data_IF_561662719568
#
_entry.id   IF_561662719568
#
_cell.length_a   1.000
_cell.length_b   1.000
_cell.length_c   1.000
_cell.angle_alpha   90.00
_cell.angle_beta   90.00
_cell.angle_gamma   90.00
#
_symmetry.space_group_name_H-M   'P 1'
#
loop_
_entity.id
_entity.type
_entity.pdbx_description
1 polymer ?
#
# COMPACT_ATOMS: atom_id res chain seq x y z
N UNK A 1 17.05 -50.97 30.60
CA UNK A 1 17.27 -49.80 31.54
C UNK A 1 16.70 -48.15 31.04
N UNK A 2 17.54 -48.47 29.63
CA UNK A 2 17.01 -46.82 29.08
C UNK A 2 15.77 -46.36 28.70
N UNK A 3 14.81 -47.61 28.84
CA UNK A 3 13.03 -47.83 28.41
C UNK A 3 13.08 -46.77 30.07
N UNK A 4 12.97 -47.41 30.85
CA UNK A 4 12.89 -47.11 32.39
C UNK A 4 12.97 -45.58 32.88
N UNK A 5 14.19 -45.48 32.58
CA UNK A 5 14.43 -43.99 32.87
C UNK A 5 13.77 -42.90 31.77
N UNK A 6 13.25 -43.49 30.67
CA UNK A 6 12.24 -42.33 29.77
C UNK A 6 11.09 -42.35 30.43
N UNK A 7 10.76 -43.57 30.81
CA UNK A 7 9.42 -43.79 31.69
C UNK A 7 9.22 -42.65 33.05
N UNK A 8 10.53 -42.56 33.25
CA UNK A 8 10.66 -41.61 35.04
C UNK A 8 10.72 -40.44 34.15
N UNK A 9 11.68 -40.12 33.65
CA UNK A 9 12.06 -38.72 32.48
C UNK A 9 10.28 -38.22 32.08
N UNK A 10 9.70 -38.88 31.13
CA UNK A 10 8.41 -38.71 31.22
C UNK A 10 7.46 -38.02 32.04
N UNK A 11 7.21 -38.59 33.26
CA UNK A 11 6.61 -38.74 33.78
C UNK A 11 7.41 -37.11 35.02
N UNK A 12 8.20 -36.80 34.96
CA UNK A 12 9.11 -35.17 35.67
C UNK A 12 8.76 -34.33 34.41
N UNK A 13 8.83 -34.45 33.53
CA UNK A 13 8.45 -33.50 32.33
C UNK A 13 7.00 -33.14 32.02
N UNK A 14 6.50 -34.33 32.11
CA UNK A 14 4.82 -33.77 32.35
C UNK A 14 4.84 -33.19 33.52
N UNK A 15 5.34 -33.55 34.77
CA UNK A 15 5.01 -32.94 36.18
C UNK A 15 5.35 -31.00 35.90
N UNK A 16 6.35 -31.18 35.25
CA UNK A 16 6.83 -29.96 35.24
C UNK A 16 5.87 -28.61 34.24
N UNK A 17 5.56 -29.87 33.14
CA UNK A 17 4.65 -28.90 31.90
C UNK A 17 3.29 -28.94 32.61
N UNK A 18 3.08 -29.64 33.88
CA UNK A 18 1.48 -29.60 33.83
C UNK A 18 1.73 -28.18 35.12
N UNK A 19 3.02 -27.82 35.81
CA UNK A 19 3.16 -27.09 36.73
C UNK A 19 2.76 -25.87 35.94
N UNK A 20 3.86 -25.59 34.75
CA UNK A 20 3.40 -24.85 33.72
C UNK A 20 2.37 -24.12 33.50
N UNK A 21 1.40 -25.59 32.82
CA UNK A 21 0.07 -25.24 32.87
C UNK A 21 -0.96 -24.59 33.48
N UNK A 22 -0.89 -25.09 35.04
CA UNK A 22 -1.38 -24.63 36.30
C UNK A 22 -1.34 -23.59 36.40
N UNK A 23 0.04 -22.37 36.46
CA UNK A 23 0.38 -21.27 36.73
C UNK A 23 -0.63 -20.96 35.34
N UNK A 24 -0.03 -20.89 34.09
CA UNK A 24 -0.98 -20.32 32.74
C UNK A 24 -1.92 -20.32 32.70
N UNK A 25 -2.79 -21.37 33.24
CA UNK A 25 -4.40 -21.31 33.42
C UNK A 25 -4.54 -20.17 34.88
N UNK A 26 -4.09 -20.15 35.59
CA UNK A 26 -4.15 -18.96 36.86
C UNK A 26 -3.78 -17.47 36.01
N UNK A 27 -2.69 -17.66 35.49
CA UNK A 27 -2.66 -16.08 34.57
C UNK A 27 -4.26 -15.77 33.72
N UNK A 28 -4.45 -16.58 33.25
CA UNK A 28 -5.70 -16.30 32.08
C UNK A 28 -6.97 -16.14 33.24
N UNK A 29 -7.08 -17.13 34.17
CA UNK A 29 -8.05 -16.76 35.48
C UNK A 29 -7.80 -15.22 35.95
N UNK A 30 -6.51 -14.88 35.90
CA UNK A 30 -6.06 -13.18 36.70
C UNK A 30 -6.73 -12.28 35.16
N UNK A 31 -6.68 -12.51 34.16
CA UNK A 31 -7.06 -12.11 32.88
C UNK A 31 -5.23 -11.60 32.14
N UNK A 32 -4.35 -12.02 32.91
CA UNK A 32 -2.64 -11.29 32.43
C UNK A 32 -2.63 -11.75 30.71
N UNK A 33 -2.73 -13.47 30.90
CA UNK A 33 -2.67 -13.72 29.56
C UNK A 33 -3.66 -15.17 29.16
N UNK A 34 -3.95 -14.79 27.65
CA UNK A 34 -5.09 -16.01 27.58
C UNK A 34 -4.00 -17.28 27.19
N UNK A 35 -4.93 -18.42 27.85
CA UNK A 35 -4.99 -19.52 27.47
C UNK A 35 -5.59 -20.22 26.56
N UNK A 36 -5.15 -21.46 25.60
CA UNK A 36 -6.19 -22.44 25.08
C UNK A 36 -6.17 -23.44 25.80
N UNK A 37 -6.37 -24.75 25.35
CA UNK A 37 -6.59 -25.87 26.01
C UNK A 37 -5.69 -26.20 25.02
N UNK A 38 -5.15 -26.59 24.31
CA UNK A 38 -4.48 -26.60 22.80
C UNK A 38 -3.25 -26.70 23.61
N UNK A 39 -2.85 -25.26 23.86
CA UNK A 39 -1.51 -25.16 24.01
C UNK A 39 -1.54 -25.68 25.20
N UNK A 40 -2.20 -25.62 26.66
CA UNK A 40 -1.78 -26.74 27.90
C UNK A 40 -1.22 -27.60 27.12
N UNK A 41 -1.93 -28.88 26.51
CA UNK A 41 -1.61 -29.61 26.22
C UNK A 41 -0.87 -29.82 25.63
N UNK A 42 -0.33 -28.78 24.62
CA UNK A 42 1.50 -28.91 24.19
C UNK A 42 2.32 -28.69 24.64
N UNK A 43 2.34 -28.27 25.51
CA UNK A 43 2.94 -27.81 26.92
C UNK A 43 3.42 -28.73 27.82
N UNK A 44 2.21 -29.57 27.89
CA UNK A 44 2.74 -30.68 28.75
C UNK A 44 3.21 -31.73 28.28
N UNK A 45 2.79 -31.93 27.14
CA UNK A 45 3.07 -32.99 26.09
C UNK A 45 4.70 -32.81 25.53
N UNK A 46 4.97 -31.85 25.25
CA UNK A 46 6.48 -31.37 24.82
C UNK A 46 6.96 -31.87 25.81
N UNK A 47 6.84 -31.01 26.95
CA UNK A 47 7.82 -31.19 28.40
C UNK A 47 8.29 -32.39 28.35
N UNK A 48 6.91 -33.35 28.49
CA UNK A 48 7.02 -35.03 28.74
C UNK A 48 7.81 -35.49 27.90
N UNK A 49 7.37 -35.18 26.14
CA UNK A 49 8.64 -35.69 25.68
C UNK A 49 10.09 -35.78 25.70
N UNK A 50 10.34 -34.25 26.47
CA UNK A 50 11.73 -33.84 26.63
C UNK A 50 12.30 -34.95 27.35
N UNK A 51 11.33 -34.85 28.37
CA UNK A 51 11.72 -35.57 29.53
C UNK A 51 12.31 -36.88 29.42
N UNK A 52 10.95 -37.78 28.29
CA UNK A 52 11.59 -38.74 28.26
C UNK A 52 12.96 -38.74 26.92
N UNK A 53 13.23 -38.21 26.44
CA UNK A 53 14.36 -37.95 25.59
C UNK A 53 15.46 -37.99 26.79
N UNK A 54 15.10 -36.69 27.61
CA UNK A 54 16.71 -36.40 28.61
C UNK A 54 16.92 -37.72 29.52
N UNK A 55 15.81 -38.68 29.47
CA UNK A 55 15.90 -39.77 30.16
C UNK A 55 16.30 -41.14 29.62
N UNK A 56 16.35 -41.10 28.16
CA UNK A 56 16.42 -41.82 27.41
C UNK A 56 18.42 -42.04 26.89
N UNK A 57 18.38 -40.81 26.55
CA UNK A 57 20.00 -40.06 26.45
C UNK A 57 20.96 -40.11 27.30
N UNK A 58 20.45 -40.22 28.65
CA UNK A 58 21.19 -39.94 29.55
C UNK A 58 21.79 -41.19 29.98
N UNK A 59 23.57 -41.35 29.70
CA UNK A 59 24.21 -42.38 29.93
C UNK A 59 23.61 -42.86 31.13
N UNK A 60 23.93 -44.54 31.22
CA UNK A 60 24.17 -44.78 33.15
C UNK A 60 25.45 -45.23 32.61
N UNK A 61 26.80 -44.88 34.35
CA UNK A 61 27.95 -45.69 34.19
C UNK A 61 27.31 -47.16 34.20
N UNK A 62 28.38 -47.68 33.87
CA UNK A 62 28.84 -49.07 33.04
C UNK A 62 28.50 -49.78 34.94
N UNK A 63 29.20 -49.61 35.83
CA UNK A 63 29.91 -49.90 36.86
C UNK A 63 28.33 -49.78 38.06
N UNK A 64 28.12 -48.93 37.61
CA UNK A 64 26.10 -48.27 38.27
C UNK A 64 24.88 -49.47 37.98
N UNK A 65 25.65 -49.88 36.28
CA UNK A 65 24.34 -50.83 35.98
C UNK A 65 24.40 -52.23 35.91
N UNK A 66 25.97 -52.74 36.20
CA UNK A 66 26.22 -53.90 37.05
C UNK A 66 25.97 -53.99 37.96
N UNK A 67 26.11 -53.73 38.94
CA UNK A 67 25.84 -53.08 40.21
C UNK A 67 24.29 -53.32 41.19
N UNK A 68 23.70 -52.68 39.58
CA UNK A 68 21.87 -52.69 39.72
C UNK A 68 21.44 -54.15 39.66
N UNK A 69 22.04 -54.62 38.88
CA UNK A 69 21.68 -55.76 37.96
C UNK A 69 21.89 -56.70 39.07
N UNK A 70 23.00 -57.17 39.55
CA UNK A 70 23.45 -57.39 40.41
C UNK A 70 22.39 -57.76 41.79
N UNK A 71 22.18 -56.51 42.76
CA UNK A 71 21.12 -56.42 43.34
C UNK A 71 19.91 -56.63 43.12
N UNK A 72 19.75 -56.49 42.01
CA UNK A 72 17.82 -56.83 41.20
C UNK A 72 18.04 -58.12 41.32
N UNK A 73 19.16 -58.84 40.80
CA UNK A 73 18.92 -60.08 40.26
C UNK A 73 19.57 -61.23 41.01
N UNK A 74 19.76 -60.96 42.38
CA UNK A 74 20.35 -61.39 43.75
C UNK A 74 21.60 -62.19 43.13
N UNK A 75 22.53 -61.44 41.97
CA UNK A 75 23.71 -62.12 41.80
C UNK A 75 25.02 -62.21 42.89
N UNK A 76 25.25 -61.20 44.15
CA UNK A 76 25.98 -61.54 44.37
C UNK A 76 27.13 -61.06 43.93
N UNK A 77 27.42 -59.54 43.05
CA UNK A 77 28.43 -58.95 42.90
C UNK A 77 29.27 -59.89 41.59
N UNK A 78 28.50 -61.00 40.76
CA UNK A 78 29.07 -61.36 39.53
C UNK A 78 29.11 -61.24 38.87
N UNK A 79 28.30 -60.49 38.02
CA UNK A 79 28.47 -59.05 37.06
C UNK A 79 29.57 -57.98 36.99
N UNK A 80 29.33 -57.40 38.27
CA UNK A 80 30.34 -56.35 38.92
C UNK A 80 31.36 -56.37 38.72
N UNK A 81 32.07 -58.17 39.42
CA UNK A 81 33.31 -58.55 39.46
C UNK A 81 34.12 -59.03 38.10
N UNK A 82 32.95 -59.85 37.26
CA UNK A 82 33.36 -60.08 35.99
C UNK A 82 33.64 -59.03 34.91
N UNK A 83 33.23 -57.50 35.33
CA UNK A 83 33.10 -56.20 34.57
C UNK A 83 34.43 -55.12 35.15
N UNK A 84 34.58 -55.49 36.59
CA UNK A 84 36.03 -54.89 37.05
C UNK A 84 37.25 -55.76 36.49
N UNK A 85 37.26 -56.71 36.29
CA UNK A 85 38.17 -57.21 35.80
C UNK A 85 38.21 -57.68 34.02
N UNK A 86 37.29 -56.91 33.49
CA UNK A 86 37.26 -57.11 32.43
C UNK A 86 37.93 -56.75 31.40
N UNK A 87 39.45 -56.28 31.41
CA UNK A 87 40.27 -55.44 31.13
C UNK A 87 41.34 -56.63 31.54
N UNK A 88 41.70 -57.41 32.17
CA UNK A 88 42.47 -58.68 32.45
C UNK A 88 42.30 -59.91 31.60
N UNK A 89 43.55 -60.20 31.09
CA UNK A 89 43.08 -61.98 30.41
C UNK A 89 44.03 -63.29 30.78
N UNK A 90 43.41 -63.09 32.27
CA UNK A 90 43.71 -64.67 32.42
C UNK A 90 42.62 -65.68 32.33
N UNK A 91 42.97 -66.70 32.77
CA UNK A 91 42.09 -68.14 32.59
C UNK A 91 40.49 -67.91 33.83
N UNK A 92 41.01 -67.43 34.88
CA UNK A 92 40.41 -66.96 36.01
C UNK A 92 39.71 -65.98 35.78
N UNK A 93 39.68 -65.01 34.97
CA UNK A 93 39.11 -63.85 34.12
C UNK A 93 38.23 -64.25 33.35
N UNK A 94 38.11 -65.42 32.42
CA UNK A 94 37.56 -66.13 30.93
C UNK A 94 36.61 -66.55 32.25
N UNK A 95 37.04 -67.43 33.20
CA UNK A 95 35.95 -68.53 34.25
C UNK A 95 34.85 -67.25 34.58
N UNK A 96 35.13 -66.09 35.16
CA UNK A 96 34.35 -64.95 35.57
C UNK A 96 33.31 -64.44 34.77
N UNK A 97 33.76 -64.27 34.06
CA UNK A 97 32.87 -63.62 32.72
C UNK A 97 32.15 -64.92 31.73
N UNK A 98 32.24 -66.09 31.94
CA UNK A 98 31.53 -67.57 31.65
C UNK A 98 30.46 -67.37 32.46
N UNK A 99 30.48 -67.76 33.87
CA UNK A 99 29.80 -67.58 35.16
C UNK A 99 28.92 -66.53 35.04
N UNK A 100 29.53 -65.25 34.79
CA UNK A 100 28.08 -63.97 34.90
C UNK A 100 27.31 -64.25 33.79
N UNK A 101 27.54 -64.42 32.73
CA UNK A 101 27.08 -64.97 31.41
C UNK A 101 25.97 -65.85 31.85
N UNK A 102 26.40 -67.01 32.00
CA UNK A 102 25.50 -68.34 32.31
C UNK A 102 24.44 -67.69 32.98
N UNK A 103 24.80 -66.99 34.35
CA UNK A 103 24.27 -66.04 35.37
C UNK A 103 22.93 -65.38 35.00
N UNK A 104 23.37 -64.30 33.43
CA UNK A 104 22.31 -63.75 32.93
C UNK A 104 21.42 -64.81 31.89
N UNK A 105 21.48 -65.98 31.63
CA UNK A 105 20.85 -66.47 30.26
C UNK A 105 19.12 -66.85 31.32
N UNK A 106 18.97 -66.85 32.30
CA UNK A 106 17.77 -66.60 32.85
C UNK A 106 16.79 -65.68 33.21
N UNK A 107 17.33 -64.67 33.09
CA UNK A 107 17.11 -63.44 33.61
C UNK A 107 16.26 -62.86 32.56
N UNK A 108 14.89 -62.63 32.95
CA UNK A 108 14.18 -61.54 32.40
C UNK A 108 14.47 -59.98 32.68
N UNK A 109 14.51 -59.25 31.53
CA UNK A 109 14.86 -57.24 31.85
C UNK A 109 13.64 -57.11 32.59
N UNK A 110 12.46 -57.23 32.30
CA UNK A 110 11.27 -56.89 32.86
C UNK A 110 10.77 -57.13 34.11
N UNK A 111 11.05 -57.96 34.72
CA UNK A 111 10.95 -58.70 35.84
C UNK A 111 12.38 -57.89 36.65
N UNK A 112 13.33 -57.68 36.08
CA UNK A 112 14.42 -56.60 37.23
C UNK A 112 13.76 -55.00 37.10
N UNK A 113 13.23 -54.79 36.32
CA UNK A 113 13.31 -53.33 36.16
C UNK A 113 11.65 -53.04 35.27
N UNK A 114 10.59 -53.45 36.50
CA UNK A 114 9.53 -53.26 36.29
C UNK A 114 9.28 -51.83 35.58
N UNK A 115 8.33 -51.58 34.68
CA UNK A 115 7.65 -50.43 34.40
C UNK A 115 6.84 -49.88 35.70
N UNK A 116 7.07 -48.97 36.89
CA UNK A 116 6.30 -48.91 37.97
C UNK A 116 5.72 -47.48 37.66
N UNK A 117 4.44 -47.16 38.26
CA UNK A 117 4.13 -45.39 38.21
C UNK A 117 3.88 -45.42 39.73
N UNK A 118 5.39 -44.40 39.49
CA UNK A 118 5.76 -43.58 40.88
C UNK A 118 5.04 -42.28 41.05
N UNK A 119 5.53 -41.87 42.41
CA UNK A 119 4.92 -40.46 42.70
C UNK A 119 5.20 -39.53 41.89
N UNK A 120 6.13 -39.25 40.84
CA UNK A 120 5.71 -38.41 39.47
C UNK A 120 4.75 -38.27 38.59
N UNK A 121 4.25 -39.55 38.28
CA UNK A 121 2.92 -39.59 37.82
C UNK A 121 1.76 -39.41 38.42
N UNK A 122 1.67 -39.54 39.36
CA UNK A 122 0.64 -38.89 40.47
C UNK A 122 0.52 -37.50 40.62
N UNK A 123 1.62 -36.88 40.89
CA UNK A 123 1.89 -35.44 40.49
C UNK A 123 1.66 -35.21 39.44
N UNK A 124 2.18 -35.44 38.20
CA UNK A 124 1.59 -35.01 36.72
C UNK A 124 0.27 -35.44 36.67
N UNK A 125 -0.35 -35.97 37.26
CA UNK A 125 -1.81 -36.34 36.79
C UNK A 125 -2.84 -35.48 37.88
N UNK A 126 -2.08 -35.08 39.20
CA UNK A 126 -3.08 -34.41 39.88
C UNK A 126 -2.40 -32.58 39.50
N UNK A 127 -1.63 -32.76 39.32
CA UNK A 127 -1.15 -31.38 38.54
C UNK A 127 -2.04 -31.17 37.48
N UNK A 128 -1.86 -31.69 35.94
CA UNK A 128 -3.17 -31.51 35.41
C UNK A 128 -4.64 -31.56 35.54
N UNK A 129 -4.81 -32.48 36.40
CA UNK A 129 -6.66 -31.93 37.21
C UNK A 129 -6.74 -30.86 37.74
N UNK A 130 -5.55 -30.25 38.38
CA UNK A 130 -5.43 -28.75 38.98
C UNK A 130 -5.68 -27.61 37.82
N UNK A 131 -5.02 -27.79 36.95
CA UNK A 131 -4.19 -26.81 35.72
C UNK A 131 -6.19 -27.16 35.40
N UNK A 132 -6.72 -28.24 34.90
CA UNK A 132 -8.01 -28.32 34.00
C UNK A 132 -8.88 -27.81 34.93
N UNK A 133 -9.37 -28.34 36.29
CA UNK A 133 -10.10 -27.37 37.09
C UNK A 133 -10.07 -26.08 37.41
N UNK A 134 -8.54 -25.33 36.91
CA UNK A 134 -8.20 -23.64 37.34
C UNK A 134 -9.20 -23.37 36.06
N UNK A 135 -8.71 -23.64 34.75
CA UNK A 135 -9.19 -23.51 33.44
C UNK A 135 -10.36 -23.54 33.38
N UNK A 136 -11.39 -24.97 33.93
CA UNK A 136 -12.71 -25.08 33.65
C UNK A 136 -13.73 -24.48 34.40
N UNK A 137 -12.90 -23.95 35.58
CA UNK A 137 -13.68 -22.85 36.87
C UNK A 137 -13.65 -21.50 36.33
N UNK A 138 -12.66 -21.04 35.28
CA UNK A 138 -12.51 -19.62 34.93
C UNK A 138 -13.47 -19.35 33.21
N UNK A 139 -13.65 -20.46 33.12
CA UNK A 139 -14.44 -20.68 31.71
C UNK A 139 -15.64 -21.00 32.53
N UNK A 140 -16.24 -21.76 33.25
CA UNK A 140 -17.35 -22.37 33.39
C UNK A 140 -18.93 -21.70 34.05
N UNK A 141 -20.31 -21.38 33.29
CA UNK A 141 -20.75 -20.62 34.09
C UNK A 141 -21.51 -21.32 35.45
N UNK A 142 -20.95 -22.72 35.96
CA UNK A 142 -21.69 -23.05 37.06
C UNK A 142 -21.99 -22.43 38.18
N UNK A 143 -20.69 -21.16 38.43
CA UNK A 143 -20.59 -20.67 39.84
C UNK A 143 -21.69 -19.50 40.03
N UNK A 144 -22.04 -18.73 38.25
CA UNK A 144 -22.60 -17.61 38.09
C UNK A 144 -23.82 -17.18 38.42
N UNK A 145 -24.69 -16.55 39.40
CA UNK A 145 -26.08 -16.58 39.21
C UNK A 145 -26.96 -16.09 37.98
N UNK A 146 -28.07 -16.64 38.17
CA UNK A 146 -29.15 -16.34 37.07
C UNK A 146 -29.12 -15.40 35.87
N UNK A 147 -28.78 -13.95 36.79
CA UNK A 147 -28.96 -12.61 35.67
C UNK A 147 -27.23 -12.91 35.14
N UNK A 148 -26.49 -13.42 35.65
CA UNK A 148 -24.80 -12.89 35.12
C UNK A 148 -24.98 -14.39 34.53
N UNK A 149 -25.17 -15.41 34.08
CA UNK A 149 -25.19 -16.34 33.28
C UNK A 149 -26.31 -15.47 31.75
N UNK A 150 -27.52 -14.42 31.83
CA UNK A 150 -28.09 -14.29 31.16
C UNK A 150 -27.62 -13.49 30.58
N UNK A 151 -26.57 -12.19 31.35
CA UNK A 151 -25.62 -11.31 30.68
C UNK A 151 -24.25 -11.60 30.03
N UNK A 152 -23.70 -13.38 30.15
CA UNK A 152 -22.67 -13.52 29.63
C UNK A 152 -22.96 -14.19 28.07
N UNK A 153 -24.79 -14.89 28.43
CA UNK A 153 -24.98 -15.21 26.70
C UNK A 153 -25.14 -14.28 25.63
N UNK A 154 -25.80 -13.07 26.39
CA UNK A 154 -26.09 -11.67 25.64
C UNK A 154 -25.07 -11.23 24.63
N UNK A 155 -23.95 -11.17 25.96
CA UNK A 155 -22.39 -10.74 25.37
C UNK A 155 -21.86 -11.90 24.11
N UNK A 156 -21.74 -13.16 24.44
CA UNK A 156 -21.64 -14.00 23.23
C UNK A 156 -22.37 -14.23 22.66
N UNK A 157 -23.85 -13.97 22.35
CA UNK A 157 -24.34 -13.25 21.37
C UNK A 157 -23.62 -12.03 20.43
N UNK A 158 -23.63 -11.06 20.99
CA UNK A 158 -22.82 -9.60 20.55
C UNK A 158 -21.70 -9.83 19.69
N UNK A 159 -20.70 -10.88 20.73
CA UNK A 159 -19.71 -11.38 20.72
C UNK A 159 -19.35 -12.13 19.52
N UNK A 160 -20.03 -13.11 19.01
CA UNK A 160 -20.94 -14.17 17.58
C UNK A 160 -21.13 -13.14 16.51
N UNK A 161 -22.18 -11.64 16.48
CA UNK A 161 -21.84 -10.60 15.97
C UNK A 161 -20.68 -10.09 15.34
N UNK A 162 -19.82 -9.81 16.17
CA UNK A 162 -18.74 -9.00 15.98
C UNK A 162 -17.54 -10.06 15.02
N UNK A 163 -17.90 -11.26 15.53
CA UNK A 163 -16.60 -11.97 14.83
C UNK A 163 -17.12 -12.22 13.29
N UNK A 164 -18.69 -12.87 12.84
CA UNK A 164 -19.42 -12.61 11.65
C UNK A 164 -19.02 -11.61 11.09
N UNK A 165 -18.87 -10.35 11.50
CA UNK A 165 -18.57 -8.97 10.83
C UNK A 165 -17.09 -9.14 10.34
N UNK A 166 -16.40 -9.38 11.41
CA UNK A 166 -15.03 -9.60 11.28
C UNK A 166 -13.90 -10.40 10.55
N UNK A 167 -14.83 -11.11 10.53
CA UNK A 167 -14.28 -12.91 9.55
C UNK A 167 -14.97 -12.52 8.18
N UNK A 168 -15.92 -11.77 7.92
CA UNK A 168 -16.49 -11.85 6.43
C UNK A 168 -15.73 -10.68 6.14
N UNK A 169 -15.59 -9.48 6.62
CA UNK A 169 -14.92 -8.36 6.29
C UNK A 169 -13.65 -8.45 5.98
N UNK A 170 -12.68 -8.42 7.51
CA UNK A 170 -11.60 -8.23 7.86
C UNK A 170 -10.25 -9.74 7.82
N UNK A 171 -10.83 -10.76 7.23
CA UNK A 171 -10.17 -11.82 7.50
C UNK A 171 -9.95 -12.98 6.20
N UNK A 172 -10.90 -12.48 5.40
CA UNK A 172 -10.23 -12.84 3.75
C UNK A 172 -8.90 -12.80 3.47
N UNK A 173 -8.36 -14.00 2.80
CA UNK A 173 -7.40 -13.33 1.70
C UNK A 173 -6.57 -12.06 1.68
N UNK A 174 -7.47 -11.59 0.98
CA UNK A 174 -7.65 -10.03 -0.23
C UNK A 174 -7.39 -8.97 1.01
N UNK A 175 -8.22 -8.94 2.45
CA UNK A 175 -8.23 -7.93 3.10
C UNK A 175 -7.03 -7.85 3.90
N UNK A 176 -6.80 -9.02 4.22
CA UNK A 176 -5.51 -9.09 5.18
C UNK A 176 -4.47 -8.51 4.51
N UNK A 177 -4.16 -8.23 3.07
CA UNK A 177 -3.05 -8.45 2.25
C UNK A 177 -3.10 -6.88 2.01
N UNK A 178 -4.30 -6.22 1.71
CA UNK A 178 -4.19 -4.70 1.98
C UNK A 178 -4.40 -3.89 3.04
N UNK A 179 -4.62 -4.39 4.18
CA UNK A 179 -4.51 -4.18 5.77
C UNK A 179 -3.56 -3.04 5.41
N UNK A 180 -3.47 -1.64 6.38
CA UNK A 180 -2.59 -0.95 6.86
C UNK A 180 -2.50 -1.06 8.47
N UNK A 181 -1.03 -0.80 8.47
CA UNK A 181 -0.61 -1.53 9.79
C UNK A 181 -1.95 -0.63 10.81
N UNK A 182 -2.33 0.28 10.49
CA UNK A 182 -3.80 0.98 11.79
C UNK A 182 -4.73 0.00 11.88
N UNK A 183 -5.49 -0.64 10.12
CA UNK A 183 -6.24 -1.58 10.09
C UNK A 183 -6.19 -3.08 10.43
N UNK A 184 -4.87 -3.40 10.44
CA UNK A 184 -4.41 -4.69 11.60
C UNK A 184 -4.65 -4.94 12.96
N UNK A 185 -4.40 -3.19 13.66
CA UNK A 185 -4.17 -3.19 14.72
C UNK A 185 -5.80 -3.06 15.58
N UNK A 186 -7.11 -2.39 14.17
CA UNK A 186 -8.30 -2.36 14.68
C UNK A 186 -8.53 -3.50 14.35
N UNK A 187 -8.59 -4.38 13.49
CA UNK A 187 -9.26 -5.49 13.50
C UNK A 187 -8.23 -6.91 14.91
N UNK A 188 -7.46 -6.33 14.97
CA UNK A 188 -6.73 -7.18 16.74
C UNK A 188 -7.36 -6.95 17.90
N UNK A 189 -7.86 -5.81 17.86
CA UNK A 189 -8.60 -5.02 19.25
C UNK A 189 -9.94 -5.56 18.98
N UNK A 190 -10.72 -5.59 17.70
CA UNK A 190 -12.19 -6.41 17.33
C UNK A 190 -11.76 -8.14 17.97
N UNK A 191 -10.49 -8.56 17.55
CA UNK A 191 -10.57 -10.21 18.09
C UNK A 191 -10.27 -10.42 19.16
N UNK A 192 -9.72 -9.49 20.24
CA UNK A 192 -9.42 -9.34 21.40
C UNK A 192 -10.89 -9.29 22.15
N UNK A 193 -11.73 -8.02 21.75
CA UNK A 193 -13.08 -7.73 22.16
C UNK A 193 -14.22 -9.10 21.80
N UNK A 194 -13.78 -9.63 20.52
CA UNK A 194 -14.50 -10.53 20.56
C UNK A 194 -14.31 -11.53 21.67
N UNK A 195 -12.92 -12.21 21.88
CA UNK A 195 -12.90 -13.51 22.69
C UNK A 195 -12.99 -12.97 24.45
N UNK A 196 -12.81 -11.26 24.37
CA UNK A 196 -13.50 -11.18 26.09
C UNK A 196 -15.15 -11.33 26.67
N UNK A 197 -15.33 -11.12 24.73
CA UNK A 197 -16.88 -11.05 25.00
C UNK A 197 -17.50 -12.78 25.37
N UNK A 198 -16.85 -13.84 24.16
CA UNK A 198 -16.93 -15.48 24.67
C UNK A 198 -16.38 -16.09 25.64
N UNK A 199 -15.51 -15.28 25.93
CA UNK A 199 -14.97 -15.18 27.52
C UNK A 199 -16.02 -15.18 29.02
N UNK A 200 -16.68 -14.44 28.61
CA UNK A 200 -17.10 -13.23 29.38
C UNK A 200 -15.50 -12.23 30.39
N UNK A 201 -14.59 -11.86 30.12
CA UNK A 201 -13.92 -11.20 30.87
C UNK A 201 -14.40 -9.84 30.85
N UNK A 202 -15.42 -9.42 30.69
CA UNK A 202 -15.90 -7.96 31.06
C UNK A 202 -17.07 -8.02 31.13
N UNK A 203 -17.23 -6.86 32.32
CA UNK A 203 -18.66 -6.69 32.20
C UNK A 203 -19.63 -5.81 31.14
N UNK A 204 -21.03 -5.58 30.91
CA UNK A 204 -21.00 -4.90 29.92
C UNK A 204 -20.97 -3.90 29.81
N UNK A 205 -21.41 -3.39 30.58
CA UNK A 205 -20.41 -1.47 30.52
C UNK A 205 -19.22 -1.59 29.99
N UNK A 206 -18.59 -2.04 30.48
CA UNK A 206 -17.06 -2.34 29.82
C UNK A 206 -17.11 -2.39 28.22
N UNK A 207 -17.83 -3.96 28.15
CA UNK A 207 -17.92 -3.88 26.82
C UNK A 207 -18.63 -3.06 25.64
N UNK A 208 -19.43 -2.53 26.14
CA UNK A 208 -20.15 -1.15 25.23
C UNK A 208 -18.73 -0.22 25.59
N UNK A 209 -18.07 0.05 26.37
CA UNK A 209 -17.58 1.45 26.16
C UNK A 209 -16.19 1.08 25.42
N UNK A 210 -15.46 -0.39 25.36
CA UNK A 210 -14.57 -0.95 24.52
C UNK A 210 -15.17 -0.71 23.04
N UNK A 211 -16.36 -1.11 22.58
CA UNK A 211 -16.96 -1.23 21.26
C UNK A 211 -17.00 0.38 20.80
N UNK A 212 -17.49 1.10 21.34
CA UNK A 212 -17.04 3.03 21.39
C UNK A 212 -15.97 3.41 20.83
N UNK A 213 -15.13 2.86 21.92
CA UNK A 213 -13.62 3.29 21.35
C UNK A 213 -13.22 2.53 20.14
N UNK A 214 -13.46 1.44 20.22
CA UNK A 214 -12.98 0.90 18.68
C UNK A 214 -13.93 1.62 17.53
N UNK A 215 -15.00 1.86 17.67
CA UNK A 215 -16.25 2.39 16.71
C UNK A 215 -15.62 3.85 16.66
N UNK A 216 -15.22 4.75 17.34
CA UNK A 216 -14.65 6.22 17.10
C UNK A 216 -13.45 6.29 16.69
N UNK A 217 -12.50 4.80 16.77
CA UNK A 217 -11.23 4.92 16.04
C UNK A 217 -11.61 4.53 14.81
N UNK A 218 -12.41 3.70 14.56
CA UNK A 218 -12.66 2.87 12.93
C UNK A 218 -12.97 4.59 12.40
N UNK A 219 -14.18 5.66 13.03
CA UNK A 219 -13.95 6.38 12.06
C UNK A 219 -13.61 7.53 11.98
N UNK A 220 -12.47 7.49 13.00
CA UNK A 220 -11.26 8.18 12.51
C UNK A 220 -10.80 7.89 11.10
N UNK A 221 -10.12 6.41 11.29
CA UNK A 221 -9.23 5.80 10.59
C UNK A 221 -9.90 6.22 8.91
N UNK A 222 -11.40 6.26 8.91
CA UNK A 222 -11.96 6.39 7.78
C UNK A 222 -12.19 7.63 7.11
N UNK A 223 -12.25 9.12 8.37
CA UNK A 223 -12.80 10.02 7.80
C UNK A 223 -10.78 10.43 7.46
N UNK A 224 -9.71 10.24 7.90
CA UNK A 224 -8.61 9.62 7.70
C UNK A 224 -8.15 9.48 6.37
N UNK A 225 -8.15 8.27 6.27
CA UNK A 225 -9.00 7.60 4.38
C UNK A 225 -9.39 8.48 3.53
N UNK A 226 -10.45 9.17 4.07
CA UNK A 226 -10.93 9.91 2.98
C UNK A 226 -10.36 10.92 2.60
N UNK A 227 -9.58 11.69 3.44
CA UNK A 227 -8.99 12.99 3.46
C UNK A 227 -7.77 12.61 2.78
N UNK A 228 -7.61 11.82 3.10
CA UNK A 228 -5.79 11.02 1.98
C UNK A 228 -6.19 10.80 0.63
N UNK A 229 -7.41 10.38 0.36
CA UNK A 229 -7.98 10.39 -1.05
C UNK A 229 -8.56 11.40 -1.74
N UNK A 230 -9.50 12.35 -0.85
CA UNK A 230 -9.43 13.69 -1.29
C UNK A 230 -8.19 14.48 -1.98
N UNK A 231 -6.81 14.30 -0.53
CA UNK A 231 -5.90 15.13 -1.54
C UNK A 231 -4.99 14.45 -2.15
N UNK A 232 -5.00 13.20 -2.49
CA UNK A 232 -4.55 12.40 -3.70
C UNK A 232 -5.23 12.45 -5.43
N UNK A 233 -6.39 12.85 -5.14
CA UNK A 233 -7.11 13.31 -5.77
C UNK A 233 -6.59 15.11 -6.39
N UNK A 234 -6.67 15.55 -5.68
CA UNK A 234 -6.05 16.95 -5.53
C UNK A 234 -5.04 17.28 -6.44
N UNK A 235 -3.96 16.35 -6.12
CA UNK A 235 -2.61 16.42 -6.61
C UNK A 235 -2.83 15.83 -7.70
N UNK A 236 -3.75 14.65 -8.14
CA UNK A 236 -3.94 13.89 -9.46
C UNK A 236 -4.56 14.77 -10.22
N UNK A 237 -5.47 15.84 -10.08
CA UNK A 237 -6.42 16.88 -10.95
C UNK A 237 -5.28 18.02 -11.09
N UNK A 238 -4.42 18.08 -10.16
CA UNK A 238 -3.05 19.51 -10.74
C UNK A 238 -1.90 19.03 -11.42
N UNK A 239 -1.31 17.13 -11.36
CA UNK A 239 -0.85 16.83 -12.18
C UNK A 239 -1.78 16.65 -13.80
N UNK A 240 -2.63 16.45 -14.04
CA UNK A 240 -3.38 16.42 -15.05
C UNK A 240 -3.67 18.01 -15.46
N UNK A 241 -3.79 18.80 -14.81
CA UNK A 241 -3.41 20.55 -15.33
C UNK A 241 -2.46 20.71 -15.90
N UNK A 242 -0.97 20.22 -15.36
CA UNK A 242 0.13 20.47 -15.21
C UNK A 242 0.81 19.29 -16.94
N UNK A 243 -0.25 18.34 -16.65
CA UNK A 243 0.23 17.27 -18.13
C UNK A 243 -0.33 18.11 -19.21
N UNK A 244 -1.71 18.91 -19.44
CA UNK A 244 -1.84 19.35 -20.48
C UNK A 244 -1.37 20.70 -20.33
N UNK A 245 -1.00 21.78 -20.14
CA UNK A 245 0.07 22.95 -19.94
C UNK A 245 1.23 22.13 -20.89
N UNK A 246 1.98 20.52 -20.17
CA UNK A 246 3.47 20.80 -21.15
C UNK A 246 3.13 19.97 -22.31
N UNK A 247 1.68 19.62 -22.30
CA UNK A 247 1.33 19.07 -23.98
C UNK A 247 0.88 20.42 -24.84
N UNK A 248 0.19 21.12 -24.47
CA UNK A 248 -0.03 22.36 -25.20
C UNK A 248 1.19 23.37 -25.45
N UNK A 249 2.06 23.49 -24.75
CA UNK A 249 3.70 23.59 -25.22
C UNK A 249 4.52 23.16 -25.61
N UNK A 250 4.42 21.48 -25.66
CA UNK A 250 4.85 20.70 -26.98
C UNK A 250 4.56 20.49 -27.80
N UNK A 251 3.43 21.21 -28.39
CA UNK A 251 2.49 20.96 -29.41
C UNK A 251 2.96 22.82 -29.84
N UNK A 252 3.50 23.41 -29.30
CA UNK A 252 4.11 24.56 -29.63
C UNK A 252 3.20 26.13 -29.55
N UNK A 253 2.10 25.53 -28.96
CA UNK A 253 1.10 26.57 -27.99
C UNK A 253 1.23 26.73 -26.99
N UNK A 254 2.85 27.03 -26.23
CA UNK A 254 3.07 27.53 -25.11
C UNK A 254 2.89 29.34 -25.04
N UNK A 255 2.33 29.83 -26.34
CA UNK A 255 2.46 31.12 -26.21
C UNK A 255 1.02 31.76 -26.69
N UNK A 256 -0.17 30.73 -26.85
CA UNK A 256 -1.75 30.93 -27.01
C UNK A 256 -2.21 31.40 -25.83
N UNK A 257 -2.27 32.41 -25.84
CA UNK A 257 -3.11 33.38 -24.79
C UNK A 257 -4.09 32.28 -24.53
N UNK A 258 -4.30 32.68 -22.95
CA UNK A 258 -5.39 31.40 -22.44
C UNK A 258 -6.99 32.24 -22.76
N UNK A 259 -7.36 33.59 -23.21
CA UNK A 259 -7.63 34.08 -23.68
C UNK A 259 -8.68 34.05 -25.02
N UNK A 260 -7.84 33.41 -25.88
CA UNK A 260 -8.04 32.92 -27.05
C UNK A 260 -8.35 31.29 -27.33
N UNK A 261 -7.86 30.87 -25.83
CA UNK A 261 -8.24 29.67 -26.09
C UNK A 261 -10.21 29.57 -26.03
N UNK A 262 -10.85 30.73 -25.00
CA UNK A 262 -11.81 31.07 -25.00
C UNK A 262 -12.51 31.88 -25.73
N UNK A 263 -12.21 32.53 -26.96
CA UNK A 263 -13.19 32.92 -27.34
C UNK A 263 -14.18 32.08 -28.59
N UNK A 264 -15.32 32.56 -28.77
CA UNK A 264 -16.12 31.78 -29.09
C UNK A 264 -15.83 31.82 -31.07
N UNK A 265 -16.15 30.58 -31.90
CA UNK A 265 -16.42 30.69 -33.30
C UNK A 265 -16.05 31.96 -34.17
N UNK A 266 -17.19 32.81 -33.48
CA UNK A 266 -17.75 33.80 -34.80
C UNK A 266 -16.85 35.51 -33.94
N UNK A 267 -16.40 35.16 -32.41
CA UNK A 267 -15.37 36.06 -32.69
C UNK A 267 -14.23 36.15 -33.39
N UNK A 268 -13.69 34.61 -33.30
CA UNK A 268 -12.54 34.16 -34.17
C UNK A 268 -12.36 33.95 -35.64
N UNK A 269 -13.77 34.37 -36.09
CA UNK A 269 -13.79 34.26 -37.59
C UNK A 269 -14.24 36.08 -37.67
N UNK A 270 -14.48 36.91 -36.67
CA UNK A 270 -14.41 38.22 -37.02
C UNK A 270 -12.69 38.61 -36.72
N UNK A 271 -11.78 37.92 -35.87
CA UNK A 271 -10.47 38.40 -35.54
C UNK A 271 -9.57 38.15 -36.73
N UNK A 272 -9.98 36.89 -37.81
CA UNK A 272 -9.08 35.99 -38.82
C UNK A 272 -9.98 37.39 -39.71
N UNK A 273 -10.92 37.64 -40.38
CA UNK A 273 -11.76 38.84 -41.09
C UNK A 273 -10.45 40.04 -40.84
N UNK A 274 -10.37 40.33 -39.86
CA UNK A 274 -10.11 42.27 -39.26
C UNK A 274 -8.65 41.49 -39.87
N UNK A 275 -8.00 40.60 -39.19
CA UNK A 275 -6.56 40.55 -39.41
C UNK A 275 -5.68 40.57 -41.14
N UNK A 276 -6.85 39.60 -41.82
CA UNK A 276 -7.16 39.55 -43.30
C UNK A 276 -6.81 40.60 -44.03
N UNK A 277 -8.13 41.67 -43.32
CA UNK A 277 -8.05 43.00 -44.05
C UNK A 277 -7.08 43.90 -43.99
N UNK A 278 -6.60 44.25 -42.87
CA UNK A 278 -5.37 44.87 -42.30
C UNK A 278 -4.16 44.39 -43.47
N UNK A 279 -4.06 42.80 -43.77
CA UNK A 279 -3.10 42.12 -44.35
C UNK A 279 -3.61 42.87 -46.11
N UNK A 280 -4.30 42.75 -46.68
CA UNK A 280 -4.98 43.40 -47.84
C UNK A 280 -4.40 45.04 -47.95
N UNK A 281 -4.68 45.36 -46.64
CA UNK A 281 -4.53 47.11 -46.98
C UNK A 281 -3.27 47.44 -46.62
N UNK A 282 -2.78 46.70 -45.71
CA UNK A 282 -0.96 46.72 -46.05
C UNK A 282 -0.38 46.48 -47.29
N UNK A 283 -0.70 45.54 -48.21
CA UNK A 283 -0.20 44.76 -48.71
C UNK A 283 0.02 45.96 -49.89
N UNK A 284 -1.76 46.62 -50.18
CA UNK A 284 -2.28 47.45 -51.30
C UNK A 284 -1.67 48.65 -50.90
N UNK A 285 -1.36 49.35 -49.60
CA UNK A 285 -0.48 50.62 -49.24
C UNK A 285 1.22 50.32 -49.98
N UNK A 286 1.77 49.13 -49.21
CA UNK A 286 2.92 48.57 -49.87
C UNK A 286 3.29 48.93 -51.53
N UNK A 287 2.22 48.42 -52.04
CA UNK A 287 1.97 48.40 -53.52
C UNK A 287 2.09 49.72 -54.39
N UNK A 288 1.29 51.05 -53.65
CA UNK A 288 1.43 52.27 -53.95
C UNK A 288 2.50 53.15 -53.71
N UNK A 289 2.76 52.51 -52.29
CA UNK A 289 3.99 53.76 -51.60
C UNK A 289 4.92 53.18 -52.76
N UNK A 290 5.48 52.08 -53.26
CA UNK A 290 6.62 51.37 -54.00
C UNK A 290 6.38 52.08 -55.41
N UNK A 291 5.31 51.82 -55.61
CA UNK A 291 4.80 52.73 -57.12
C UNK A 291 4.89 53.86 -56.91
N UNK A 292 4.75 54.90 -55.87
CA UNK A 292 4.97 56.47 -55.83
C UNK A 292 6.25 56.35 -55.82
N UNK A 293 7.30 55.73 -54.56
CA UNK A 293 8.98 55.81 -54.49
C UNK A 293 9.71 55.71 -56.26
N UNK A 294 8.82 54.46 -56.99
CA UNK A 294 9.90 54.63 -58.28
C UNK A 294 9.12 55.80 -59.13
N UNK A 295 8.31 56.56 -58.62
CA UNK A 295 7.84 57.75 -59.82
C UNK A 295 9.01 58.81 -59.60
N UNK A 296 9.02 58.83 -58.17
CA UNK A 296 9.83 60.21 -57.69
C UNK A 296 11.46 59.52 -57.40
N UNK A 297 11.66 58.49 -57.31
CA UNK A 297 13.11 57.99 -58.36
C UNK A 297 13.42 58.17 -59.35
N UNK A 298 12.45 58.41 -60.34
CA UNK A 298 12.78 59.04 -61.64
C UNK A 298 12.36 60.22 -61.92
N UNK A 299 11.67 61.20 -61.01
CA UNK A 299 11.99 62.40 -61.14
C UNK A 299 12.85 63.04 -60.49
N UNK A 300 13.97 62.48 -59.45
CA UNK A 300 14.81 62.79 -59.35
C UNK A 300 15.98 62.97 -59.98
N UNK A 301 16.27 61.42 -60.62
CA UNK A 301 17.11 61.33 -61.79
C UNK A 301 16.87 62.21 -63.19
N UNK A 302 15.71 63.00 -63.38
CA UNK A 302 15.42 64.01 -64.14
C UNK A 302 16.02 65.08 -63.62
N UNK A 303 15.81 65.27 -62.50
CA UNK A 303 16.54 66.89 -61.77
C UNK A 303 17.76 66.54 -61.92
N UNK A 304 18.35 65.36 -61.42
CA UNK A 304 20.21 65.63 -61.61
C UNK A 304 20.46 65.73 -62.99
N UNK A 305 19.69 65.30 -64.13
CA UNK A 305 20.57 65.63 -65.48
C UNK A 305 20.27 66.67 -65.49
N UNK A 306 19.32 67.73 -65.18
CA UNK A 306 19.01 69.05 -65.62
C UNK A 306 20.27 69.41 -64.85
N UNK A 307 20.41 69.58 -63.53
CA UNK A 307 21.48 70.21 -63.24
C UNK A 307 22.99 70.08 -63.63
N UNK A 308 22.86 68.74 -64.60
CA UNK A 308 24.31 68.84 -65.06
C UNK A 308 24.35 69.83 -66.98
N UNK A 309 23.29 69.88 -67.26
CA UNK A 309 23.38 71.08 -68.30
C UNK A 309 24.67 72.38 -68.15
N UNK A 310 25.22 72.17 -69.35
CA UNK A 310 26.09 73.30 -68.95
C UNK A 310 24.96 75.10 -69.93
N UNK A 311 25.18 75.85 -68.86
CA UNK A 311 24.21 77.03 -69.31
C UNK A 311 23.07 77.58 -68.49
N UNK A 312 22.77 76.71 -67.55
CA UNK A 312 21.52 77.18 -66.40
C UNK A 312 22.17 78.56 -65.66
N UNK A 313 20.71 79.64 -65.34
CA UNK A 313 21.53 80.35 -64.51
C UNK A 313 21.42 80.31 -63.01
N UNK A 314 21.95 81.04 -62.19
CA UNK A 314 22.16 80.75 -60.92
C UNK A 314 20.88 80.62 -59.92
N UNK A 315 19.91 81.10 -60.25
CA UNK A 315 18.59 80.53 -59.91
C UNK A 315 17.55 80.14 -60.62
N UNK A 316 17.96 79.14 -61.34
CA UNK A 316 17.49 77.61 -61.58
C UNK A 316 17.92 76.97 -60.87
N UNK A 317 19.52 76.71 -61.07
CA UNK A 317 20.09 75.77 -59.96
C UNK A 317 19.93 75.64 -58.54
N UNK A 318 19.68 77.04 -57.85
CA UNK A 318 19.07 76.91 -56.72
C UNK A 318 17.63 76.64 -56.48
N UNK A 319 16.71 76.96 -57.61
CA UNK A 319 15.34 76.27 -57.54
C UNK A 319 15.07 75.04 -57.48
N UNK A 320 16.41 74.17 -58.63
CA UNK A 320 16.40 72.89 -59.02
C UNK A 320 17.05 71.83 -57.63
N UNK A 321 17.71 72.48 -56.69
CA UNK A 321 18.83 72.17 -55.59
C UNK A 321 17.20 71.95 -54.89
N UNK A 322 16.61 73.36 -54.47
CA UNK A 322 15.40 72.81 -53.12
C UNK A 322 14.75 71.78 -53.95
N UNK A 323 13.76 72.09 -54.89
CA UNK A 323 13.46 70.46 -55.28
C UNK A 323 13.99 69.52 -55.15
N UNK A 324 15.20 69.31 -55.32
CA UNK A 324 15.84 67.75 -55.08
C UNK A 324 15.47 67.43 -53.24
N UNK A 325 15.98 68.88 -52.66
CA UNK A 325 15.85 67.89 -51.03
C UNK A 325 14.35 67.96 -50.91
N UNK A 326 13.49 68.55 -51.01
CA UNK A 326 12.09 68.79 -51.12
C UNK A 326 11.59 66.92 -51.63
N UNK A 327 12.11 66.48 -52.49
CA UNK A 327 11.75 65.09 -53.10
C UNK A 327 12.58 64.30 -52.71
N UNK A 328 13.69 64.46 -52.04
CA UNK A 328 14.87 63.63 -50.93
C UNK A 328 13.58 63.53 -49.82
N UNK A 329 13.18 64.45 -49.05
CA UNK A 329 12.19 64.58 -47.86
C UNK A 329 11.23 63.28 -48.19
N UNK A 330 10.60 63.58 -48.98
CA UNK A 330 9.41 62.83 -49.76
C UNK A 330 9.91 61.55 -49.74
N UNK A 331 10.72 61.22 -49.99
CA UNK A 331 11.32 59.81 -50.62
C UNK A 331 11.56 59.26 -48.99
N UNK A 332 12.53 60.08 -47.84
CA UNK A 332 12.60 59.49 -46.87
C UNK A 332 11.41 59.16 -46.11
N UNK A 333 9.95 60.08 -46.15
CA UNK A 333 8.84 59.87 -45.35
C UNK A 333 8.44 58.40 -46.30
N UNK A 334 8.21 58.35 -47.67
CA UNK A 334 7.47 57.47 -48.13
C UNK A 334 8.32 56.25 -47.19
N UNK A 335 9.75 56.03 -47.44
CA UNK A 335 10.48 54.88 -47.18
C UNK A 335 9.87 54.45 -45.50
N UNK A 336 10.08 55.61 -44.76
CA UNK A 336 9.44 55.57 -43.32
C UNK A 336 8.34 54.49 -43.30
N UNK A 337 7.02 54.97 -43.88
CA UNK A 337 5.64 54.36 -44.59
C UNK A 337 5.82 53.04 -44.58
N UNK A 338 6.55 52.62 -45.89
CA UNK A 338 6.77 51.40 -46.01
C UNK A 338 7.39 50.06 -44.96
N UNK A 339 8.22 51.09 -44.19
CA UNK A 339 8.85 50.45 -43.01
C UNK A 339 7.86 50.26 -41.55
N UNK A 340 6.96 50.82 -42.03
CA UNK A 340 5.64 51.06 -40.81
C UNK A 340 4.78 50.15 -41.01
N UNK A 341 3.92 50.26 -42.38
CA UNK A 341 3.73 49.10 -43.01
C UNK A 341 4.08 47.72 -43.55
N UNK A 342 5.79 47.54 -43.13
CA UNK A 342 6.11 46.17 -43.88
C UNK A 342 5.97 45.84 -42.18
N UNK A 343 6.16 46.10 -40.62
CA UNK A 343 5.91 45.86 -39.73
C UNK A 343 4.46 45.77 -39.51
N UNK A 344 3.42 46.30 -39.71
CA UNK A 344 1.83 45.74 -39.61
C UNK A 344 1.70 44.78 -40.14
N UNK A 345 2.61 44.60 -41.18
CA UNK A 345 2.10 43.06 -42.25
C UNK A 345 2.45 41.70 -41.62
N UNK A 346 3.90 42.00 -41.00
CA UNK A 346 4.52 40.86 -40.31
C UNK A 346 3.86 40.75 -39.15
N UNK A 347 3.15 41.90 -38.20
CA UNK A 347 2.32 41.36 -37.07
C UNK A 347 1.32 40.72 -37.13
N UNK A 348 0.20 41.00 -38.32
CA UNK A 348 -0.80 40.65 -38.82
C UNK A 348 -0.66 39.39 -38.86
N UNK A 349 0.44 39.04 -39.89
CA UNK A 349 0.88 37.53 -40.04
C UNK A 349 1.16 36.69 -39.01
N UNK A 350 2.10 36.96 -37.89
CA UNK A 350 2.34 36.29 -36.76
C UNK A 350 0.95 36.36 -36.05
N UNK A 351 -0.11 37.23 -36.11
CA UNK A 351 -1.41 37.03 -35.44
C UNK A 351 -2.45 35.95 -36.12
N UNK A 352 -1.99 35.91 -37.20
CA UNK A 352 -2.78 35.22 -38.25
C UNK A 352 -2.31 33.27 -38.07
N UNK A 353 -0.61 33.60 -37.55
CA UNK A 353 -0.32 31.92 -37.75
C UNK A 353 -0.67 32.14 -35.81
N UNK A 354 -0.85 32.30 -35.10
CA UNK A 354 -1.32 32.34 -34.00
C UNK A 354 -2.86 31.61 -33.77
N UNK A 355 -3.52 32.13 -34.42
CA UNK A 355 -5.05 32.08 -34.78
C UNK A 355 -5.09 30.22 -35.05
N UNK A 356 -4.14 30.26 -36.30
CA UNK A 356 -4.52 28.85 -36.90
C UNK A 356 -3.78 27.93 -35.75
N UNK A 357 -2.62 28.35 -35.19
CA UNK A 357 -2.56 26.96 -33.62
C UNK A 357 -2.81 26.92 -32.90
N UNK A 358 -3.78 28.08 -32.52
CA UNK A 358 -5.37 27.92 -31.90
C UNK A 358 -6.76 26.82 -32.27
N UNK A 359 -6.54 26.72 -33.68
CA UNK A 359 -7.75 25.87 -34.29
C UNK A 359 -7.33 24.18 -34.22
N UNK A 360 -5.78 24.48 -34.54
CA UNK A 360 -5.59 22.59 -34.42
C UNK A 360 -5.45 22.42 -32.96
N UNK A 361 -5.02 22.86 -31.57
CA UNK A 361 -5.06 22.77 -30.24
C UNK A 361 -6.58 22.51 -29.95
N UNK A 362 -7.32 23.67 -30.04
CA UNK A 362 -8.98 23.48 -29.90
C UNK A 362 -9.34 22.15 -30.56
N UNK A 363 -9.27 21.71 -31.79
CA UNK A 363 -9.44 20.06 -32.18
C UNK A 363 -9.10 18.74 -31.97
N UNK A 364 -7.10 19.11 -30.99
CA UNK A 364 -7.07 18.18 -30.50
C UNK A 364 -7.70 18.13 -29.25
N UNK A 365 -7.96 19.09 -28.43
CA UNK A 365 -9.22 19.36 -27.46
C UNK A 365 -10.09 18.69 -26.93
N UNK A 366 -10.76 19.27 -28.56
CA UNK A 366 -12.00 18.89 -28.63
C UNK A 366 -12.32 17.33 -29.05
N UNK A 367 -11.37 16.99 -29.20
CA UNK A 367 -11.18 15.20 -29.95
C UNK A 367 -10.80 14.26 -28.24
N UNK A 368 -9.85 15.07 -27.42
CA UNK A 368 -9.74 14.49 -26.31
C UNK A 368 -11.29 14.52 -25.09
N UNK A 369 -11.55 15.38 -25.43
CA UNK A 369 -13.04 15.48 -24.63
C UNK A 369 -14.51 14.69 -25.08
N UNK A 370 -14.08 14.70 -26.72
CA UNK A 370 -15.28 13.60 -27.29
C UNK A 370 -14.59 12.14 -26.91
N UNK A 371 -13.29 11.87 -26.73
CA UNK A 371 -13.32 10.56 -26.49
C UNK A 371 -13.76 10.12 -25.28
N UNK A 372 -14.58 8.53 -25.63
CA UNK A 372 -15.26 8.34 -24.23
C UNK A 372 -14.22 7.59 -23.36
N UNK A 373 -13.11 7.56 -23.48
CA UNK A 373 -12.29 7.37 -22.64
C UNK A 373 -12.14 8.52 -21.30
N UNK A 374 -12.26 9.82 -21.43
CA UNK A 374 -11.92 10.96 -20.73
C UNK A 374 -13.10 11.41 -20.22
N UNK A 375 -14.31 11.13 -21.06
CA UNK A 375 -15.46 11.34 -20.02
C UNK A 375 -15.74 9.95 -19.39
N UNK A 376 -15.48 9.17 -19.37
CA UNK A 376 -15.38 7.68 -18.35
C UNK A 376 -14.41 8.39 -17.48
N UNK A 377 -13.77 8.59 -17.48
CA UNK A 377 -12.39 8.92 -16.43
C UNK A 377 -12.59 10.26 -15.57
N UNK A 378 -13.47 11.46 -16.26
CA UNK A 378 -13.95 12.82 -15.57
C UNK A 378 -15.42 11.96 -14.55
N UNK A 379 -16.04 11.19 -15.04
CA UNK A 379 -17.29 10.68 -14.50
C UNK A 379 -16.69 9.45 -13.14
N UNK A 380 -15.94 8.96 -13.29
CA UNK A 380 -15.16 7.83 -12.23
C UNK A 380 -14.60 8.94 -11.55
N UNK A 381 -13.76 10.55 -11.37
CA UNK A 381 -13.20 10.71 -10.58
C UNK A 381 -14.23 11.74 -10.05
N UNK A 382 -15.22 12.16 -10.55
CA UNK A 382 -16.56 12.93 -10.08
C UNK A 382 -17.46 11.68 -8.62
N UNK A 383 -17.17 10.58 -9.45
CA UNK A 383 -17.70 9.59 -8.11
C UNK A 383 -16.79 9.19 -7.16
N UNK A 384 -15.82 8.83 -7.21
CA UNK A 384 -14.55 8.87 -6.11
C UNK A 384 -14.79 10.13 -5.63
N UNK A 385 -14.72 11.53 -5.94
CA UNK A 385 -14.69 12.55 -5.19
C UNK A 385 -16.31 13.21 -4.36
N UNK A 386 -17.18 12.52 -5.09
CA UNK A 386 -18.42 12.08 -3.82
C UNK A 386 -18.40 11.27 -3.14
N UNK A 387 -17.84 10.06 -3.38
CA UNK A 387 -17.84 9.42 -2.61
C UNK A 387 -17.21 9.51 -1.08
N UNK A 388 -15.66 9.65 -1.36
CA UNK A 388 -14.95 10.92 -0.08
C UNK A 388 -15.57 11.49 0.43
N UNK A 389 -16.18 12.37 0.07
CA UNK A 389 -16.85 13.50 0.58
C UNK A 389 -18.21 13.09 1.12
N UNK A 390 -19.35 11.96 0.71
CA UNK A 390 -20.06 11.48 1.53
C UNK A 390 -19.43 10.71 3.34
N UNK A 391 -18.09 9.68 3.05
CA UNK A 391 -17.61 9.17 3.77
C UNK A 391 -17.38 10.08 4.65
N UNK A 392 -16.67 11.70 4.64
CA UNK A 392 -16.17 12.87 5.75
C UNK A 392 -17.52 13.38 6.12
N UNK A 393 -18.66 13.23 5.67
CA UNK A 393 -20.04 13.50 6.30
C UNK A 393 -20.65 12.90 7.31
N UNK A 394 -20.49 11.50 6.94
CA UNK A 394 -21.60 10.71 7.80
C UNK A 394 -20.51 9.41 7.72
N UNK A 395 -19.29 9.34 7.99
CA UNK A 395 -18.89 8.07 7.95
C UNK A 395 -18.79 6.58 7.58
N UNK A 396 -19.35 6.60 6.58
CA UNK A 396 -20.02 5.71 5.41
C UNK A 396 -19.13 5.90 4.22
N UNK A 397 -18.31 4.84 3.16
CA UNK A 397 -18.26 5.07 2.36
C UNK A 397 -19.68 4.44 1.39
N UNK A 398 -19.81 5.07 0.34
CA UNK A 398 -21.19 4.43 -0.27
C UNK A 398 -21.11 3.67 -1.33
N UNK A 399 -19.34 3.40 -1.74
CA UNK A 399 -19.01 2.54 -2.77
C UNK A 399 -18.80 1.12 -2.27
N UNK A 400 -19.21 0.10 -2.66
CA UNK A 400 -19.06 -1.45 -1.98
C UNK A 400 -17.71 -1.76 -2.65
N UNK A 401 -17.39 -3.04 -2.18
CA UNK A 401 -15.74 -3.53 -2.32
C UNK A 401 -15.75 -4.15 -3.51
N UNK A 402 -16.60 -4.33 -4.40
CA UNK A 402 -17.32 -4.87 -5.88
C UNK A 402 -17.46 -3.76 -6.48
N UNK A 403 -17.52 -2.52 -6.02
CA UNK A 403 -17.92 -0.99 -6.92
C UNK A 403 -16.35 -0.57 -7.80
N UNK A 404 -15.60 -1.16 -5.84
CA UNK A 404 -13.83 -0.11 -6.11
C UNK A 404 -13.09 -0.97 -7.02
N UNK A 405 -13.60 -2.58 -6.78
CA UNK A 405 -12.60 -3.49 -7.92
C UNK A 405 -12.84 -3.16 -9.37
N UNK A 406 -14.02 -3.01 -9.41
CA UNK A 406 -14.36 -2.51 -11.09
C UNK A 406 -14.19 -1.44 -11.33
N UNK A 407 -14.12 -0.56 -10.57
CA UNK A 407 -12.79 1.14 -10.75
C UNK A 407 -12.10 0.61 -11.01
N UNK A 408 -11.47 -0.06 -10.12
CA UNK A 408 -9.16 -0.10 -10.50
C UNK A 408 -9.27 -1.25 -11.62
N UNK A 409 -10.44 -2.16 -12.05
CA UNK A 409 -10.02 -3.16 -13.38
C UNK A 409 -10.17 -2.04 -14.65
N UNK A 410 -11.25 -1.06 -14.38
CA UNK A 410 -11.16 0.12 -15.70
C UNK A 410 -10.46 0.78 -15.78
N UNK A 411 -9.52 1.43 -14.74
CA UNK A 411 -8.37 2.63 -14.88
C UNK A 411 -7.28 1.30 -15.35
N UNK A 412 -6.94 -0.14 -14.73
CA UNK A 412 -5.68 -0.51 -15.67
C UNK A 412 -6.00 -1.12 -17.15
N UNK A 413 -6.84 -1.43 -17.44
CA UNK A 413 -7.56 -1.26 -18.37
C UNK A 413 -7.64 -0.03 -19.58
N UNK A 414 -8.25 1.32 -18.84
CA UNK A 414 -7.67 2.24 -19.61
C UNK A 414 -6.35 2.70 -20.11
N UNK A 415 -5.62 2.72 -18.65
CA UNK A 415 -4.06 2.65 -18.79
C UNK A 415 -3.17 1.49 -20.22
N UNK A 416 -3.61 0.96 -20.04
CA UNK A 416 -3.38 -0.18 -21.23
C UNK A 416 -3.99 -0.02 -22.74
N UNK A 417 -5.06 0.48 -22.50
CA UNK A 417 -5.44 1.28 -23.98
C UNK A 417 -4.75 2.33 -24.51
N UNK A 418 -4.40 3.45 -23.81
CA UNK A 418 -3.74 4.98 -23.72
C UNK A 418 -2.13 4.62 -23.74
N UNK A 419 -1.55 3.39 -24.76
CA UNK A 419 -0.21 3.36 -24.88
C UNK A 419 0.55 4.56 -25.51
N UNK A 420 0.37 5.43 -26.03
CA UNK A 420 0.68 6.60 -26.85
C UNK A 420 1.02 7.62 -26.04
N UNK A 421 0.31 8.03 -25.00
CA UNK A 421 0.20 9.55 -24.55
C UNK A 421 0.71 9.22 -22.84
N UNK A 422 2.09 9.70 -22.70
CA UNK A 422 2.52 9.81 -21.61
C UNK A 422 2.11 10.45 -20.30
N UNK A 423 1.45 11.72 -20.43
CA UNK A 423 0.55 12.61 -19.61
C UNK A 423 -0.29 12.12 -19.43
N UNK A 424 -1.49 10.80 -19.81
CA UNK A 424 -2.63 9.97 -19.10
C UNK A 424 -1.85 9.36 -19.00
N UNK A 425 -1.20 8.70 -19.02
CA UNK A 425 -0.43 7.63 -17.93
C UNK A 425 0.08 8.08 -16.92
N UNK A 426 0.75 9.01 -16.64
CA UNK A 426 1.19 9.75 -15.41
C UNK A 426 -0.09 10.17 -14.52
N UNK A 427 -1.58 10.98 -15.01
CA UNK A 427 -2.86 11.07 -14.55
C UNK A 427 -3.30 9.57 -13.98
N UNK A 428 -3.29 8.41 -15.22
CA UNK A 428 -4.06 7.27 -14.74
C UNK A 428 -2.96 6.54 -13.64
N UNK A 429 -1.96 6.85 -13.71
CA UNK A 429 -1.00 6.19 -12.17
C UNK A 429 -1.37 6.75 -11.02
N UNK A 430 -1.31 8.43 -10.76
CA UNK A 430 -1.75 8.80 -10.05
C UNK A 430 -3.17 9.03 -9.33
N UNK A 431 -4.06 8.85 -10.16
CA UNK A 431 -5.73 7.94 -9.96
C UNK A 431 -5.73 6.75 -9.48
N UNK A 432 -5.04 5.65 -10.07
CA UNK A 432 -4.83 4.33 -9.67
C UNK A 432 -3.74 4.30 -7.81
N UNK A 433 -3.08 4.85 -7.89
CA UNK A 433 -2.24 4.88 -6.42
C UNK A 433 -3.06 5.52 -5.59
N UNK A 434 -4.17 6.92 -5.83
CA UNK A 434 -5.14 7.24 -5.06
C UNK A 434 -6.07 6.28 -4.57
N UNK A 435 -6.49 5.27 -5.85
CA UNK A 435 -7.57 4.53 -5.58
C UNK A 435 -7.18 3.43 -4.75
N UNK A 436 -5.44 3.14 -4.96
CA UNK A 436 -4.99 2.05 -3.77
C UNK A 436 -5.08 2.67 -2.54
N UNK A 437 -4.26 3.87 -2.18
CA UNK A 437 -4.52 4.52 -1.11
C UNK A 437 -5.70 4.80 -0.71
N UNK A 438 -7.10 4.67 -1.18
CA UNK A 438 -8.43 4.66 -0.71
C UNK A 438 -8.80 3.21 -0.13
N UNK A 439 -8.19 2.42 -0.72
CA UNK A 439 -8.85 1.03 -1.02
C UNK A 439 -7.67 -0.02 0.33
N UNK A 440 -7.09 1.08 1.21
CA UNK A 440 -6.45 0.25 1.98
C UNK A 440 -5.12 -0.19 1.39
N UNK A 441 -3.99 0.45 1.56
CA UNK A 441 -2.82 -0.58 1.50
C UNK A 441 -1.55 0.14 3.26
#
# INVERSE_FOLDING_TARGET
MRIVRSWRGLAMGACVGAAASAVWAALDWFNVAYTEWSWMAATVGIAAALGALAGFLRRVPTDALTRSIDRRADLDDRLATATERSTEHGAFDEALKADADHSLDGLKPNKIYPIRVGRWHGGAVTLCAAAAAIFLLGNTPILLGEDAKKTRVELKKEGAKVERITRETLETPEAKSRMTEAQKRLADELHKLQRDLDKGHMSKEEAMQKANEIAIKADQLMRQEAQNTLTSLDNAQKALEKAQQDALKDAGMANVDPQMAQMSDDERAQAEQKSQEQMNQAQSGMSQAKNQLSSLQKQLDDINKKLQQPGLSDAERKALEAQKKKLEEQMKALQKQLSDLQKQAEKAQKDMEALKLSKEAQAVMQKMMQNPLYKQLQEMAAKLKQNAQTAQQQGRPEMTKEERLKLQKQLEDLMKKLKDDKAMQEYLKAMLEAMKHAGGT
#
